data_IF_694420321919
#
_entry.id   IF_694420321919
#
_cell.length_a   1.000
_cell.length_b   1.000
_cell.length_c   1.000
_cell.angle_alpha   90.00
_cell.angle_beta   90.00
_cell.angle_gamma   90.00
#
_symmetry.space_group_name_H-M   'P 1'
#
loop_
_entity.id
_entity.type
_entity.pdbx_description
1 polymer ?
#
# COMPACT_ATOMS: atom_id res chain seq x y z
N UNK A 1 -20.82 16.97 11.31
CA UNK A 1 -19.21 15.97 12.13
C UNK A 1 -18.18 15.09 11.11
N UNK A 2 -16.99 16.41 11.05
CA UNK A 2 -15.90 15.54 10.15
C UNK A 2 -15.23 14.69 10.83
N UNK A 3 -15.54 13.48 9.80
CA UNK A 3 -15.07 12.15 9.75
C UNK A 3 -13.20 12.45 9.63
N UNK A 4 -13.28 12.32 11.18
CA UNK A 4 -11.45 11.44 11.17
C UNK A 4 -11.32 10.83 10.34
N UNK A 5 -10.37 10.58 8.89
CA UNK A 5 -9.86 10.05 8.55
C UNK A 5 -9.10 9.27 9.27
N UNK A 6 -8.90 7.90 9.05
CA UNK A 6 -7.68 7.13 10.04
C UNK A 6 -6.32 7.04 8.91
N UNK A 7 -5.00 8.01 9.46
CA UNK A 7 -3.86 8.55 9.49
C UNK A 7 -3.38 6.71 8.93
N UNK A 8 -3.48 6.57 7.47
CA UNK A 8 -2.73 5.44 6.76
C UNK A 8 -1.31 5.04 7.64
N UNK A 9 -0.66 6.32 8.54
CA UNK A 9 0.93 6.20 8.67
C UNK A 9 1.06 4.79 10.14
N UNK A 10 -0.02 4.77 10.40
CA UNK A 10 0.06 3.73 12.17
C UNK A 10 0.02 2.63 11.18
N UNK A 11 -0.87 1.91 10.11
CA UNK A 11 -0.99 0.81 9.48
C UNK A 11 0.46 0.30 8.85
N UNK A 12 1.21 0.94 8.50
CA UNK A 12 2.69 0.36 7.80
C UNK A 12 3.56 -0.11 8.63
N UNK A 13 3.77 0.60 10.31
CA UNK A 13 4.52 -0.63 11.25
C UNK A 13 3.64 -2.28 11.44
N UNK A 14 2.28 -1.72 11.19
CA UNK A 14 1.88 -2.86 11.78
C UNK A 14 1.55 -4.01 11.17
N UNK A 15 1.08 -3.90 9.33
CA UNK A 15 1.93 -4.60 8.07
C UNK A 15 3.32 -5.07 8.40
N UNK A 16 4.04 -4.38 8.84
CA UNK A 16 5.48 -5.11 8.82
C UNK A 16 5.68 -6.00 10.14
N UNK A 17 4.83 -5.85 11.13
CA UNK A 17 4.50 -6.56 12.15
C UNK A 17 4.05 -8.27 11.61
N UNK A 18 3.01 -7.91 10.82
CA UNK A 18 2.40 -8.89 10.48
C UNK A 18 3.03 -9.97 9.34
N UNK A 19 4.25 -9.50 8.26
CA UNK A 19 4.98 -9.90 7.82
C UNK A 19 6.18 -10.93 8.53
N UNK A 20 6.36 -10.64 9.79
CA UNK A 20 6.99 -11.21 10.88
C UNK A 20 6.48 -11.72 11.97
N UNK A 21 5.11 -12.07 11.82
CA UNK A 21 4.29 -12.29 12.96
C UNK A 21 3.49 -13.34 12.31
N UNK A 22 2.94 -14.69 12.10
CA UNK A 22 2.12 -15.36 11.32
C UNK A 22 0.73 -15.49 12.09
N UNK A 23 0.56 -15.07 13.79
CA UNK A 23 -0.71 -15.19 14.15
C UNK A 23 -1.01 -13.91 13.82
N UNK A 24 -0.46 -12.54 14.24
CA UNK A 24 -0.84 -11.14 13.76
C UNK A 24 -1.50 -11.24 12.33
N UNK A 25 -0.86 -12.12 11.39
CA UNK A 25 -1.28 -12.11 9.76
C UNK A 25 -2.59 -12.79 9.76
N UNK A 26 -2.46 -14.42 10.27
CA UNK A 26 -3.39 -14.65 10.58
C UNK A 26 -4.89 -13.84 11.00
N UNK A 27 -4.53 -13.35 12.21
CA UNK A 27 -5.71 -12.20 12.73
C UNK A 27 -6.13 -11.04 12.08
N UNK A 28 -5.51 -10.28 11.21
CA UNK A 28 -4.89 -9.51 10.44
C UNK A 28 -6.20 -9.67 9.10
N UNK A 29 -5.85 -10.99 8.62
CA UNK A 29 -6.79 -11.65 7.42
C UNK A 29 -8.25 -11.94 7.87
N UNK A 30 -8.61 -12.48 9.14
CA UNK A 30 -10.26 -12.70 9.66
C UNK A 30 -10.84 -11.86 10.14
N UNK A 31 -9.96 -10.96 11.23
CA UNK A 31 -10.86 -9.93 11.71
C UNK A 31 -10.12 -8.64 11.62
N UNK A 32 -9.82 -7.86 11.08
CA UNK A 32 -8.71 -6.74 10.17
C UNK A 32 -9.67 -5.36 11.48
N UNK A 33 -10.36 -5.07 11.92
CA UNK A 33 -10.84 -3.76 11.71
C UNK A 33 -10.79 -4.08 13.84
N UNK A 34 -10.87 -5.33 14.08
CA UNK A 34 -10.72 -5.85 15.49
C UNK A 34 -9.56 -5.75 16.15
N UNK A 35 -8.43 -6.58 15.11
CA UNK A 35 -7.18 -7.04 15.38
C UNK A 35 -6.56 -5.34 15.45
N UNK A 36 -6.72 -4.73 14.68
CA UNK A 36 -6.18 -3.16 14.32
C UNK A 36 -6.59 -2.61 15.77
N UNK A 37 -7.34 -2.47 16.15
CA UNK A 37 -8.30 -1.71 17.52
C UNK A 37 -8.01 -2.68 19.10
N UNK A 38 -7.52 -3.87 18.38
CA UNK A 38 -6.43 -4.83 19.42
C UNK A 38 -5.27 -3.81 19.49
N UNK A 39 -4.70 -3.20 18.27
CA UNK A 39 -3.47 -2.34 18.50
C UNK A 39 -3.38 -1.15 18.61
N UNK A 40 -4.54 -0.90 19.48
CA UNK A 40 -4.69 0.89 19.53
C UNK A 40 -5.00 1.96 18.45
N UNK A 41 -5.10 1.00 17.49
CA UNK A 41 -5.58 1.84 15.71
C UNK A 41 -7.02 2.23 16.17
N UNK A 42 -7.73 3.57 15.78
CA UNK A 42 -8.81 3.85 16.19
C UNK A 42 -9.42 3.78 14.87
N UNK A 43 -10.10 2.73 14.55
CA UNK A 43 -10.87 2.56 13.32
C UNK A 43 -12.57 2.80 13.69
N UNK A 44 -13.37 4.13 12.39
CA UNK A 44 -14.49 4.68 13.11
C UNK A 44 -15.42 2.98 12.78
N UNK A 45 -16.50 2.63 13.66
CA UNK A 45 -17.56 1.91 13.55
C UNK A 45 -18.62 1.87 12.26
N UNK A 46 -18.30 2.79 11.70
CA UNK A 46 -19.12 3.32 10.21
C UNK A 46 -18.00 2.73 8.56
N UNK A 47 -16.51 2.49 9.45
CA UNK A 47 -15.67 2.48 7.95
C UNK A 47 -15.37 0.85 8.49
N UNK A 48 -15.57 -0.22 7.56
CA UNK A 48 -14.91 -1.37 6.85
C UNK A 48 -13.52 -1.28 6.67
N UNK A 49 -12.95 -2.39 6.55
CA UNK A 49 -11.64 -2.60 6.51
C UNK A 49 -11.41 -4.02 6.06
N UNK A 50 -10.53 -4.40 5.00
CA UNK A 50 -10.18 -5.13 4.31
C UNK A 50 -9.13 -4.99 3.87
N UNK A 51 -8.53 -6.62 3.86
CA UNK A 51 -7.07 -6.82 4.53
C UNK A 51 -7.09 -7.55 2.45
N UNK A 52 -5.62 -7.27 1.74
CA UNK A 52 -5.03 -7.44 0.55
C UNK A 52 -3.96 -8.05 0.60
N UNK A 53 -3.70 -9.82 0.87
CA UNK A 53 -2.84 -10.60 0.63
C UNK A 53 -2.38 -10.42 -1.16
N UNK A 54 -0.99 -9.57 -0.85
CA UNK A 54 -0.23 -10.44 -2.96
C UNK A 54 0.44 -11.42 -2.81
N UNK A 55 0.48 -12.20 -3.84
CA UNK A 55 1.11 -13.00 -4.23
C UNK A 55 1.98 -13.11 -5.16
N UNK A 56 2.50 -13.84 -6.00
CA UNK A 56 3.73 -14.00 -7.20
C UNK A 56 2.62 -13.47 -8.70
N UNK A 57 1.43 -13.76 -8.33
CA UNK A 57 0.47 -13.20 -9.80
C UNK A 57 -0.35 -11.70 -9.70
N UNK A 58 -0.86 -11.52 -8.14
CA UNK A 58 -1.93 -10.23 -7.90
C UNK A 58 -0.73 -9.37 -7.12
N UNK A 59 -0.43 -8.60 -7.29
CA UNK A 59 -0.29 -7.57 -6.38
C UNK A 59 -1.25 -5.89 -5.80
N UNK A 60 -1.31 -5.88 -5.22
CA UNK A 60 -2.29 -4.23 -4.78
C UNK A 60 -1.57 -2.65 -4.53
N UNK A 61 -2.26 -2.16 -5.19
CA UNK A 61 -1.66 -0.82 -4.70
C UNK A 61 -2.82 0.43 -4.13
N UNK A 62 -2.69 0.45 -3.02
CA UNK A 62 -4.19 1.36 -2.29
C UNK A 62 -3.48 2.75 -2.60
N UNK A 63 -4.42 3.64 -3.02
CA UNK A 63 -4.73 5.18 -2.67
C UNK A 63 -4.84 5.42 -1.12
N UNK A 64 -4.06 6.24 -0.62
CA UNK A 64 -4.66 6.56 0.68
C UNK A 64 -5.62 7.83 0.48
N UNK A 65 -6.59 8.25 1.68
CA UNK A 65 -7.29 9.96 1.70
C UNK A 65 -5.56 10.34 2.27
N UNK A 66 -5.90 11.62 1.43
CA UNK A 66 -4.56 12.56 1.88
C UNK A 66 -5.39 13.64 2.51
N UNK A 67 -5.12 14.32 3.17
CA UNK A 67 -5.33 15.73 3.59
C UNK A 67 -4.08 16.68 2.78
N UNK A 68 -4.42 18.23 2.96
CA UNK A 68 -3.28 18.90 2.05
C UNK A 68 -2.00 18.75 3.08
N UNK A 69 -2.17 18.65 4.21
CA UNK A 69 -0.63 18.40 5.35
C UNK A 69 -0.46 17.01 5.27
N UNK A 70 -0.36 16.41 4.74
CA UNK A 70 -0.08 14.95 4.34
C UNK A 70 0.52 14.98 2.99
N UNK A 71 -0.40 15.88 1.64
CA UNK A 71 0.29 16.26 0.42
C UNK A 71 1.64 16.76 0.98
N UNK A 72 1.59 17.67 1.49
CA UNK A 72 3.16 18.33 1.47
C UNK A 72 3.76 17.88 2.16
N UNK A 73 3.91 17.40 3.52
CA UNK A 73 4.56 16.53 4.21
C UNK A 73 5.59 15.94 3.08
N UNK A 74 4.56 14.79 2.22
CA UNK A 74 5.33 14.17 0.96
C UNK A 74 5.89 14.50 -0.08
N UNK A 75 5.71 15.86 -0.31
CA UNK A 75 6.33 16.80 -1.20
C UNK A 75 7.96 16.79 -0.17
N UNK A 76 7.87 17.25 0.64
CA UNK A 76 8.98 17.96 1.48
C UNK A 76 9.84 17.05 1.76
N UNK A 77 9.70 15.63 1.95
CA UNK A 77 10.36 14.13 1.26
C UNK A 77 10.69 13.77 0.41
N UNK A 78 10.26 14.41 -0.66
CA UNK A 78 11.04 14.17 -2.37
C UNK A 78 11.77 15.04 -2.81
N UNK A 79 11.53 16.42 -1.71
CA UNK A 79 12.26 17.48 -2.14
C UNK A 79 13.72 17.03 -1.66
N UNK A 80 13.90 16.35 -0.26
CA UNK A 80 14.89 16.28 0.67
C UNK A 80 15.24 14.94 0.05
N UNK A 81 14.86 14.31 -0.77
CA UNK A 81 15.17 12.89 -1.15
C UNK A 81 15.35 12.91 -2.98
N UNK A 82 16.51 12.51 -3.78
CA UNK A 82 16.42 12.59 -5.26
C UNK A 82 14.95 12.00 -5.39
N UNK A 83 14.10 12.54 -6.21
CA UNK A 83 12.48 12.16 -7.03
C UNK A 83 12.89 10.52 -7.11
N UNK A 84 13.51 9.95 -7.71
CA UNK A 84 13.61 8.90 -8.44
C UNK A 84 14.21 7.77 -7.36
N UNK A 85 14.31 8.05 -6.56
CA UNK A 85 14.13 7.13 -5.23
C UNK A 85 13.24 6.88 -4.48
N UNK A 86 11.60 7.45 -4.71
CA UNK A 86 10.56 7.36 -3.95
C UNK A 86 9.70 7.08 -5.25
N UNK A 87 9.43 6.59 -6.02
CA UNK A 87 8.40 6.41 -7.25
C UNK A 87 7.17 6.33 -6.56
N UNK A 88 6.61 5.59 -5.50
CA UNK A 88 5.63 5.39 -4.73
C UNK A 88 5.12 6.77 -4.52
N UNK A 89 5.95 7.73 -3.60
CA UNK A 89 5.32 8.71 -3.56
C UNK A 89 5.03 9.96 -4.27
N UNK A 90 5.42 10.06 -5.31
CA UNK A 90 5.23 10.38 -6.43
C UNK A 90 4.24 10.11 -7.22
N UNK A 91 3.82 8.76 -7.37
CA UNK A 91 2.43 8.38 -7.88
C UNK A 91 1.07 8.73 -6.84
N UNK A 92 1.33 8.78 -5.40
CA UNK A 92 0.34 8.81 -4.33
C UNK A 92 0.23 10.76 -4.69
N UNK A 93 0.86 11.72 -4.67
CA UNK A 93 0.90 12.77 -5.36
C UNK A 93 0.59 13.04 -6.21
N UNK A 94 0.57 12.60 -7.69
CA UNK A 94 -0.10 12.96 -8.71
C UNK A 94 -1.49 12.51 -9.01
N UNK A 95 -1.55 11.44 -8.39
CA UNK A 95 -2.84 10.73 -8.19
C UNK A 95 -3.57 11.64 -7.07
N UNK A 96 -3.40 11.98 -6.66
CA UNK A 96 -3.83 13.21 -5.40
C UNK A 96 -4.59 14.48 -6.14
N UNK A 97 -3.52 14.99 -7.03
CA UNK A 97 -3.72 16.33 -7.31
C UNK A 97 -4.07 16.00 -8.75
N UNK A 98 -4.01 15.18 -9.36
CA UNK A 98 -4.49 15.33 -10.90
C UNK A 98 -5.68 14.05 -11.04
N UNK A 99 -7.01 14.26 -11.60
CA UNK A 99 -7.68 13.44 -11.42
C UNK A 99 -7.98 12.18 -12.48
N UNK A 100 -6.92 12.96 -13.86
CA UNK A 100 -6.92 12.27 -14.96
C UNK A 100 -6.05 11.19 -15.03
N UNK A 101 -4.34 11.20 -14.36
CA UNK A 101 -3.54 10.82 -13.59
C UNK A 101 -4.45 10.02 -13.09
N UNK A 102 -4.90 9.93 -11.91
CA UNK A 102 -6.00 8.98 -10.72
C UNK A 102 -6.34 7.81 -12.10
N UNK A 103 -7.68 8.64 -13.02
CA UNK A 103 -8.50 8.13 -13.65
C UNK A 103 -7.82 6.54 -14.52
N UNK A 104 -6.63 7.35 -15.42
CA UNK A 104 -5.37 6.31 -15.67
C UNK A 104 -4.89 5.21 -14.95
N UNK A 105 -4.46 5.65 -13.72
CA UNK A 105 -3.85 4.73 -12.52
C UNK A 105 -5.02 3.28 -12.32
N UNK A 106 -6.49 3.80 -12.21
CA UNK A 106 -7.10 2.64 -12.39
C UNK A 106 -7.20 2.13 -13.43
N UNK A 107 -7.33 2.38 -15.22
CA UNK A 107 -7.32 1.78 -16.11
C UNK A 107 -5.94 1.14 -16.48
N UNK A 108 -4.76 1.61 -16.33
CA UNK A 108 -3.92 0.90 -16.82
C UNK A 108 -2.76 1.25 -15.60
N UNK A 109 -2.50 0.59 -14.81
CA UNK A 109 -2.00 0.57 -13.43
C UNK A 109 -0.58 0.27 -13.52
N UNK A 110 -0.55 -1.08 -14.86
CA UNK A 110 0.77 -1.26 -15.12
C UNK A 110 1.84 -0.24 -15.29
N UNK A 111 0.85 0.48 -16.81
CA UNK A 111 2.01 1.41 -17.29
C UNK A 111 2.29 2.61 -16.37
N UNK A 112 0.83 2.99 -15.81
CA UNK A 112 1.68 4.26 -15.18
C UNK A 112 2.28 3.99 -13.64
N UNK A 113 2.53 3.28 -13.40
CA UNK A 113 3.73 2.24 -12.51
C UNK A 113 4.96 2.46 -12.60
N UNK A 114 4.73 1.78 -13.69
CA UNK A 114 5.97 1.82 -14.11
C UNK A 114 6.62 3.01 -15.15
N UNK A 115 6.14 4.07 -15.68
CA UNK A 115 6.68 5.34 -15.77
C UNK A 115 6.76 6.45 -14.54
N UNK A 116 6.61 6.06 -13.54
CA UNK A 116 6.84 6.49 -12.29
C UNK A 116 8.14 5.79 -11.70
N UNK A 117 8.53 4.97 -12.65
CA UNK A 117 9.62 4.24 -12.09
C UNK A 117 9.67 3.11 -11.30
N UNK A 118 8.41 2.97 -11.07
CA UNK A 118 8.39 1.58 -10.11
C UNK A 118 8.52 -0.29 -10.64
N UNK A 119 9.66 -1.16 -10.43
CA UNK A 119 9.78 -2.35 -11.15
C UNK A 119 8.76 -3.16 -10.39
N UNK A 120 7.87 -3.43 -11.27
CA UNK A 120 7.21 -4.97 -11.34
C UNK A 120 7.26 -6.20 -11.95
N UNK A 121 6.57 -6.89 -11.18
CA UNK A 121 7.25 -8.39 -12.21
C UNK A 121 6.77 -8.65 -12.75
N UNK A 122 7.11 -9.05 -13.88
CA UNK A 122 6.21 -8.92 -15.76
C UNK A 122 5.22 -9.83 -15.51
N UNK A 123 4.99 -10.62 -14.89
CA UNK A 123 3.53 -11.69 -14.90
C UNK A 123 2.74 -11.51 -13.64
N UNK A 124 2.79 -10.37 -12.85
CA UNK A 124 1.88 -9.81 -11.57
C UNK A 124 0.92 -9.10 -12.17
N UNK A 125 -0.31 -9.40 -11.98
CA UNK A 125 -1.46 -8.49 -12.60
C UNK A 125 -1.37 -7.19 -11.08
N UNK A 126 -1.72 -6.36 -11.24
CA UNK A 126 -2.07 -5.09 -10.43
C UNK A 126 -3.37 -4.82 -10.14
N UNK A 127 -3.97 -4.51 -9.45
CA UNK A 127 -5.49 -4.07 -8.66
C UNK A 127 -4.80 -2.95 -7.97
N UNK A 128 -5.54 -1.58 -8.13
CA UNK A 128 -5.66 -0.65 -7.49
C UNK A 128 -6.88 -0.23 -6.85
N UNK A 129 -7.17 0.64 -5.41
CA UNK A 129 -8.07 0.53 -4.59
C UNK A 129 -7.74 1.83 -4.23
N UNK A 130 -8.46 2.62 -3.65
CA UNK A 130 -8.85 3.63 -2.96
C UNK A 130 -9.17 3.69 -1.29
N UNK A 131 -8.80 4.15 -0.34
CA UNK A 131 -9.19 4.27 0.44
C UNK A 131 -10.77 5.38 0.93
N UNK A 132 -11.59 5.64 1.57
CA UNK A 132 -12.33 6.14 1.54
C UNK A 132 -12.58 6.44 3.00
N UNK A 133 -13.63 7.40 3.11
CA UNK A 133 -14.30 7.68 4.64
C UNK A 133 -14.75 6.20 5.46
N UNK A 134 -15.63 5.10 4.10
CA UNK A 134 -15.88 4.16 4.64
C UNK A 134 -15.59 3.07 4.12
N UNK A 135 -14.42 2.68 3.80
CA UNK A 135 -13.59 2.07 3.33
C UNK A 135 -12.16 1.64 3.70
N UNK A 136 -11.36 1.48 4.79
CA UNK A 136 -10.02 0.90 4.29
C UNK A 136 -9.19 -0.09 3.68
N UNK A 137 -8.61 0.21 3.25
CA UNK A 137 -8.01 -1.43 2.60
C UNK A 137 -6.44 -1.50 3.00
N UNK A 138 -6.21 -2.51 3.51
CA UNK A 138 -4.75 -2.47 3.61
C UNK A 138 -3.83 -3.48 3.03
N UNK A 139 -2.82 -3.19 2.19
CA UNK A 139 -2.30 -4.37 1.39
C UNK A 139 -0.94 -4.65 2.62
N UNK A 140 -1.29 -6.79 2.37
CA UNK A 140 -0.12 -7.40 3.03
C UNK A 140 1.08 -7.95 1.73
N UNK A 141 1.72 -7.06 1.57
CA UNK A 141 2.68 -7.04 -0.07
C UNK A 141 3.38 -8.69 0.32
N UNK A 142 3.93 -9.65 -0.56
CA UNK A 142 4.41 -10.75 -0.90
C UNK A 142 5.97 -10.54 -0.48
N UNK A 143 6.36 -11.23 0.64
CA UNK A 143 7.62 -11.22 1.05
C UNK A 143 8.48 -12.23 0.43
N UNK A 144 9.31 -11.68 -0.94
CA UNK A 144 10.18 -12.67 -1.98
C UNK A 144 10.84 -12.93 -0.70
N UNK A 145 10.98 -14.16 -0.16
CA UNK A 145 12.06 -14.70 0.33
C UNK A 145 13.05 -15.04 -1.13
N UNK A 146 14.40 -14.26 -1.12
CA UNK A 146 14.96 -14.87 -2.11
C UNK A 146 15.02 -16.25 -2.20
N UNK A 147 14.63 -16.72 -3.06
CA UNK A 147 15.17 -18.08 -3.36
C UNK A 147 17.22 -18.22 -3.64
N UNK A 148 17.30 -18.74 -2.83
CA UNK A 148 18.54 -18.77 -2.90
C UNK A 148 18.91 -20.10 -4.02
N UNK A 149 18.67 -19.86 -5.14
CA UNK A 149 19.43 -20.56 -6.45
C UNK A 149 21.02 -21.31 -5.87
N UNK A 150 20.90 -22.49 -5.12
CA UNK A 150 22.27 -22.84 -4.81
C UNK A 150 22.30 -23.54 -6.45
N UNK A 151 23.33 -22.70 -6.96
CA UNK A 151 24.13 -22.95 -7.89
C UNK A 151 25.06 -24.51 -7.59
N UNK A 152 24.27 -25.33 -8.00
CA UNK A 152 24.93 -26.76 -8.06
C UNK A 152 26.03 -27.00 -9.07
N UNK A 153 26.90 -27.04 -8.59
CA UNK A 153 28.39 -26.91 -9.66
C UNK A 153 28.10 -28.42 -9.66
N UNK A 154 28.23 -28.67 -11.03
CA UNK A 154 28.89 -29.88 -11.72
C UNK A 154 29.94 -30.07 -11.34
N UNK A 155 30.00 -31.50 -11.18
CA UNK A 155 31.62 -31.94 -11.20
C UNK A 155 32.03 -32.92 -12.24
#
# INVERSE_FOLDING_TARGET
MTASAVSTAHIGPIVAKALRDPDLHAKLLANPAQTLRDMQVEIPSNQSVTVLESDEHHSFFVLPVMTDADLQQLKDSLDSIHPNRLPRSRVLIQAAEDPNYRTQLFEDPRSVLQAAGMKLPAAVTITVFANSADHLYIVIPVVHHAHSHAHHAHH
#
